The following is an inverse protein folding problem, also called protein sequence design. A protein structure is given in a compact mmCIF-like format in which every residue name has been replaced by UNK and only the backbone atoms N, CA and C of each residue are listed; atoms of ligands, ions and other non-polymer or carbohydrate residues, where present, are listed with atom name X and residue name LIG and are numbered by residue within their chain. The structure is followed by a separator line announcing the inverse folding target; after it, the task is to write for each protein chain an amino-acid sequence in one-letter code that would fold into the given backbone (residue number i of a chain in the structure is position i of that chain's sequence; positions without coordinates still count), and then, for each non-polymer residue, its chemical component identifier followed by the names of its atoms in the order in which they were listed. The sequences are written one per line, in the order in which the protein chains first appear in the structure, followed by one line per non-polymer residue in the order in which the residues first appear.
data_IF_719882721933
#
_entry.id   IF_719882721933
#
_cell.length_a   1.000
_cell.length_b   1.000
_cell.length_c   1.000
_cell.angle_alpha   90.00
_cell.angle_beta   90.00
_cell.angle_gamma   90.00
#
_symmetry.space_group_name_H-M   'P 1'
#
loop_
_entity.id
_entity.type
_entity.pdbx_description
1 polymer ?
#
# COMPACT_ATOMS: atom_id res chain seq x y z
N UNK A 1 40.48 -73.05 58.65
CA UNK A 1 41.90 -72.56 59.11
C UNK A 1 42.77 -72.21 57.42
N UNK A 2 41.87 -71.29 57.10
CA UNK A 2 42.01 -69.65 56.64
C UNK A 2 43.02 -69.59 55.27
N UNK A 3 42.61 -68.60 54.74
CA UNK A 3 43.44 -67.72 53.73
C UNK A 3 43.62 -68.39 52.40
N UNK A 4 42.00 -68.02 50.96
CA UNK A 4 42.72 -67.60 49.46
C UNK A 4 44.13 -67.40 49.42
N UNK A 5 44.33 -67.63 48.22
CA UNK A 5 44.45 -65.92 46.78
C UNK A 5 44.67 -66.81 45.87
N UNK A 6 43.76 -66.14 44.98
CA UNK A 6 43.64 -66.39 43.84
C UNK A 6 45.25 -66.45 42.91
N UNK A 7 45.42 -66.74 41.52
CA UNK A 7 45.57 -65.90 40.72
C UNK A 7 45.16 -67.12 39.10
N UNK A 8 44.88 -65.84 38.03
CA UNK A 8 45.19 -66.33 36.79
C UNK A 8 44.24 -67.22 35.95
N UNK A 9 43.18 -66.21 34.68
CA UNK A 9 43.85 -66.65 33.71
C UNK A 9 42.59 -67.55 32.75
N UNK A 10 42.09 -66.84 31.52
CA UNK A 10 42.50 -67.40 29.94
C UNK A 10 41.28 -68.30 30.02
N UNK A 11 40.53 -67.96 28.83
CA UNK A 11 39.70 -67.83 27.79
C UNK A 11 38.91 -69.59 27.36
N UNK A 12 38.19 -69.21 26.95
CA UNK A 12 37.04 -69.85 26.02
C UNK A 12 36.00 -68.66 25.17
N UNK A 13 35.98 -68.31 24.60
CA UNK A 13 35.89 -68.48 22.86
C UNK A 13 34.62 -69.28 22.56
N UNK A 14 33.89 -68.16 21.80
CA UNK A 14 33.03 -69.43 20.69
C UNK A 14 31.64 -67.95 20.74
N UNK A 15 30.55 -67.94 19.48
CA UNK A 15 31.58 -67.56 18.40
C UNK A 15 31.06 -66.03 17.46
N UNK A 16 31.38 -65.59 16.66
CA UNK A 16 31.89 -64.40 15.87
C UNK A 16 30.17 -63.80 15.59
N UNK A 17 29.89 -62.81 15.34
CA UNK A 17 29.15 -61.76 14.82
C UNK A 17 29.49 -61.24 13.46
N UNK A 18 29.04 -61.99 12.78
CA UNK A 18 29.14 -61.34 11.51
C UNK A 18 29.37 -59.54 11.43
N UNK A 19 30.43 -59.14 10.75
CA UNK A 19 29.57 -57.31 11.08
C UNK A 19 28.75 -57.30 9.93
N UNK A 20 27.61 -56.77 10.58
CA UNK A 20 26.72 -56.36 9.80
C UNK A 20 27.14 -55.50 8.89
N UNK A 21 26.43 -55.58 7.42
CA UNK A 21 27.07 -54.47 6.66
C UNK A 21 26.53 -53.53 6.13
N UNK A 22 27.08 -52.43 6.63
CA UNK A 22 26.15 -50.94 6.90
C UNK A 22 25.13 -50.41 5.42
N UNK A 23 24.13 -50.32 6.43
CA UNK A 23 23.09 -50.56 5.43
C UNK A 23 22.83 -48.85 4.74
N UNK A 24 23.16 -48.72 3.93
CA UNK A 24 22.90 -47.62 2.61
C UNK A 24 22.65 -46.66 2.92
N UNK A 25 23.32 -45.59 3.72
CA UNK A 25 22.92 -44.26 4.27
C UNK A 25 23.36 -43.66 2.64
N UNK A 26 22.10 -43.29 1.84
CA UNK A 26 21.98 -42.98 0.91
C UNK A 26 21.16 -42.04 0.70
N UNK A 27 20.40 -40.64 1.19
CA UNK A 27 20.16 -39.19 0.77
C UNK A 27 20.68 -38.09 0.66
N UNK A 28 22.10 -38.36 1.48
CA UNK A 28 22.50 -37.02 2.17
C UNK A 28 23.57 -36.13 1.01
N UNK A 29 23.58 -36.86 -0.57
CA UNK A 29 24.16 -36.01 -1.51
C UNK A 29 23.20 -35.49 -2.34
N UNK A 30 21.83 -35.62 -2.18
CA UNK A 30 20.46 -35.02 -3.60
C UNK A 30 20.43 -33.69 -2.38
N UNK A 31 20.23 -34.13 -0.90
CA UNK A 31 20.12 -33.22 -0.17
C UNK A 31 21.17 -31.83 0.33
N UNK A 32 22.41 -32.34 0.36
CA UNK A 32 23.31 -31.49 -0.21
C UNK A 32 23.24 -30.90 -1.49
N UNK A 33 22.91 -31.47 -2.56
CA UNK A 33 22.88 -30.54 -3.84
C UNK A 33 21.83 -29.34 -3.73
N UNK A 34 20.40 -29.51 -3.30
CA UNK A 34 19.27 -29.19 -3.34
C UNK A 34 19.38 -28.31 -2.53
N UNK A 35 20.36 -28.28 -1.09
CA UNK A 35 20.11 -27.17 -0.21
C UNK A 35 21.32 -26.39 -0.68
N UNK A 36 22.35 -26.55 -1.75
CA UNK A 36 23.21 -25.64 -2.22
C UNK A 36 22.35 -24.75 -3.35
N UNK A 37 21.03 -25.26 -4.19
CA UNK A 37 20.73 -24.52 -5.13
C UNK A 37 19.79 -23.80 -3.89
N UNK A 38 19.07 -23.96 -3.13
CA UNK A 38 18.43 -23.42 -2.41
C UNK A 38 19.13 -22.27 -2.06
N UNK A 39 19.78 -22.06 -1.07
CA UNK A 39 21.03 -21.12 -0.81
C UNK A 39 21.28 -20.08 -1.77
N UNK A 40 21.98 -20.49 -2.67
CA UNK A 40 21.69 -19.59 -3.94
C UNK A 40 20.61 -18.82 -4.48
N UNK A 41 19.87 -19.43 -4.18
CA UNK A 41 18.47 -18.76 -4.49
C UNK A 41 18.36 -17.83 -3.64
N UNK A 42 17.97 -18.31 -2.46
CA UNK A 42 17.56 -17.13 -1.36
C UNK A 42 18.60 -16.48 -1.51
N UNK A 43 20.52 -16.24 -1.48
CA UNK A 43 21.25 -15.16 -1.84
C UNK A 43 20.76 -14.20 -2.92
N UNK A 44 20.39 -14.94 -4.14
CA UNK A 44 20.49 -14.30 -5.55
C UNK A 44 19.18 -13.33 -5.42
N UNK A 45 17.82 -13.80 -5.79
CA UNK A 45 16.85 -13.09 -5.11
C UNK A 45 16.89 -11.74 -4.23
N UNK A 46 17.02 -12.68 -2.62
CA UNK A 46 17.37 -11.68 -1.82
C UNK A 46 18.19 -10.18 -2.14
N UNK A 47 19.44 -10.49 -3.07
CA UNK A 47 19.95 -9.46 -3.30
C UNK A 47 19.19 -8.05 -4.83
N UNK A 48 19.02 -9.31 -5.55
CA UNK A 48 17.57 -9.20 -6.84
C UNK A 48 16.47 -7.93 -6.10
N UNK A 49 15.70 -8.17 -5.31
CA UNK A 49 14.56 -8.06 -4.73
C UNK A 49 15.06 -7.11 -3.33
N UNK A 50 15.95 -6.61 -2.79
CA UNK A 50 16.35 -5.94 -1.63
C UNK A 50 15.69 -4.70 -1.58
N UNK A 51 16.56 -3.37 -2.98
CA UNK A 51 16.34 -2.42 -2.48
C UNK A 51 14.37 -2.21 -3.03
N UNK A 52 13.83 -3.06 -3.84
CA UNK A 52 12.57 -3.14 -3.86
C UNK A 52 11.77 -3.70 -2.49
N UNK A 53 11.97 -4.73 -1.97
CA UNK A 53 11.23 -4.82 -0.23
C UNK A 53 11.46 -3.79 0.23
N UNK A 54 12.79 -3.24 0.42
CA UNK A 54 13.02 -1.95 1.26
C UNK A 54 12.22 -0.72 1.25
N UNK A 55 12.16 -0.92 0.03
CA UNK A 55 10.78 0.86 -0.68
C UNK A 55 9.61 0.11 -0.01
N UNK A 56 9.49 -0.96 -0.64
CA UNK A 56 8.06 -1.06 -0.22
C UNK A 56 7.60 -1.35 1.01
N UNK A 57 8.35 -2.11 2.13
CA UNK A 57 8.23 -2.36 3.44
C UNK A 57 8.31 -1.09 4.31
N UNK A 58 9.02 -0.07 3.85
CA UNK A 58 9.16 1.21 4.60
C UNK A 58 7.94 1.78 4.16
N UNK A 59 7.45 2.06 2.81
CA UNK A 59 6.01 2.49 2.25
C UNK A 59 4.88 2.15 2.84
N UNK A 60 4.87 1.09 3.23
CA UNK A 60 4.17 0.24 3.81
C UNK A 60 4.01 0.38 5.49
N UNK A 61 4.70 0.56 6.31
CA UNK A 61 4.90 1.01 7.67
C UNK A 61 4.66 2.59 7.85
N UNK A 62 5.04 3.58 6.95
CA UNK A 62 4.89 5.00 6.98
C UNK A 62 3.59 5.24 6.21
N UNK A 63 2.77 4.31 5.59
CA UNK A 63 1.15 4.26 5.43
C UNK A 63 0.46 3.84 6.29
N UNK A 64 0.91 2.98 6.92
CA UNK A 64 -0.08 2.02 7.93
C UNK A 64 0.20 2.92 9.47
N UNK A 65 1.30 3.52 9.31
CA UNK A 65 1.04 4.21 10.77
C UNK A 65 1.68 6.03 10.28
N UNK A 66 0.28 6.60 10.58
CA UNK A 66 0.52 7.78 9.74
C UNK A 66 1.40 8.55 10.87
N UNK A 67 1.47 8.29 12.00
CA UNK A 67 2.16 8.92 13.02
C UNK A 67 3.82 8.96 12.51
N UNK A 68 3.99 8.26 11.90
CA UNK A 68 5.41 8.12 11.72
C UNK A 68 6.48 9.16 10.60
N UNK A 69 6.46 9.69 10.61
CA UNK A 69 6.91 11.18 9.63
C UNK A 69 6.33 12.10 9.32
N UNK A 70 5.32 12.27 10.16
CA UNK A 70 4.01 13.57 9.91
C UNK A 70 3.78 14.16 11.15
N UNK A 71 4.07 15.53 11.08
CA UNK A 71 3.68 16.05 12.70
C UNK A 71 2.21 16.48 12.55
N UNK A 72 1.57 15.65 13.40
CA UNK A 72 0.51 16.11 14.42
C UNK A 72 0.48 15.43 15.38
N UNK A 73 -0.47 16.53 16.42
CA UNK A 73 -0.26 16.03 17.86
C UNK A 73 -1.91 15.34 17.90
N UNK A 74 -1.86 14.42 18.80
CA UNK A 74 -2.70 13.67 19.11
C UNK A 74 -3.64 13.94 20.37
N UNK A 75 -4.52 14.14 20.94
CA UNK A 75 -4.80 14.27 22.28
C UNK A 75 -6.40 13.02 22.53
N UNK A 76 -6.24 12.13 23.36
CA UNK A 76 -7.41 11.59 23.84
C UNK A 76 -8.46 12.59 24.63
N UNK A 77 -9.48 11.82 24.05
CA UNK A 77 -11.27 13.14 25.29
C UNK A 77 -11.49 11.83 25.86
N UNK A 78 -12.20 12.05 26.77
CA UNK A 78 -13.04 10.79 27.38
C UNK A 78 -14.19 10.74 27.43
N UNK A 79 -14.80 9.97 27.54
CA UNK A 79 -16.53 10.40 27.21
C UNK A 79 -17.57 11.33 28.28
N UNK A 80 -16.11 11.57 29.39
CA UNK A 80 -16.96 12.42 30.63
C UNK A 80 -16.85 13.93 30.05
N UNK A 81 -15.85 14.00 29.55
CA UNK A 81 -15.45 15.15 29.28
C UNK A 81 -16.46 15.57 28.14
N UNK A 82 -16.13 14.78 26.80
CA UNK A 82 -16.89 14.93 25.90
C UNK A 82 -17.98 15.63 26.12
N UNK A 83 -19.06 14.76 27.11
CA UNK A 83 -20.35 14.96 27.68
C UNK A 83 -20.13 16.36 28.51
N UNK A 84 -19.59 16.77 29.15
CA UNK A 84 -19.36 18.16 30.12
C UNK A 84 -19.56 19.08 29.01
N UNK A 85 -18.71 18.97 28.11
CA UNK A 85 -18.49 19.86 27.06
C UNK A 85 -19.43 20.39 26.06
N UNK A 86 -19.61 19.30 25.73
CA UNK A 86 -21.46 19.19 24.45
C UNK A 86 -22.26 19.10 25.02
N UNK A 87 -22.74 17.69 25.97
CA UNK A 87 -24.03 17.84 26.37
C UNK A 87 -24.27 16.32 25.49
N UNK A 88 -23.46 15.71 24.64
CA UNK A 88 -22.82 14.71 23.59
C UNK A 88 -23.27 13.50 24.56
N UNK A 89 -24.61 12.25 24.02
CA UNK A 89 -25.24 11.40 24.93
C UNK A 89 -24.70 10.11 24.02
N UNK A 90 -24.16 8.97 24.74
CA UNK A 90 -23.85 8.32 23.44
C UNK A 90 -24.62 7.13 23.12
N UNK A 91 -24.83 6.55 21.44
CA UNK A 91 -26.54 6.35 20.83
C UNK A 91 -26.02 4.72 20.96
N UNK A 92 -27.29 4.68 21.76
CA UNK A 92 -27.18 2.56 21.62
C UNK A 92 -27.75 2.46 20.13
N UNK A 93 -27.06 1.67 19.54
CA UNK A 93 -26.87 0.88 17.71
C UNK A 93 -27.77 0.03 17.88
N UNK A 94 -28.64 -0.45 18.38
CA UNK A 94 -29.73 -1.72 18.46
C UNK A 94 -30.94 -0.85 18.51
N UNK A 95 -31.03 0.23 19.56
CA UNK A 95 -31.85 1.60 19.61
C UNK A 95 -32.54 2.14 18.27
N UNK A 96 -30.99 2.71 17.97
CA UNK A 96 -31.01 3.36 16.34
C UNK A 96 -31.87 2.36 15.04
N UNK A 97 -30.85 0.96 15.32
CA UNK A 97 -31.28 0.12 14.38
C UNK A 97 -33.28 -0.19 14.68
N UNK A 98 -33.59 -0.40 15.42
CA UNK A 98 -35.28 -0.36 15.69
C UNK A 98 -36.27 0.46 15.09
N UNK A 99 -35.31 1.65 15.12
CA UNK A 99 -35.99 3.14 14.70
C UNK A 99 -35.94 2.95 13.20
N UNK A 100 -34.95 2.83 12.91
CA UNK A 100 -34.98 2.82 11.16
C UNK A 100 -35.54 1.59 10.61
N UNK A 101 -35.78 0.57 11.06
CA UNK A 101 -36.76 -0.49 11.15
C UNK A 101 -38.27 0.17 10.93
N UNK A 102 -38.70 0.48 12.31
CA UNK A 102 -40.20 0.57 12.43
C UNK A 102 -40.44 2.08 11.38
N UNK A 103 -39.59 2.87 10.96
CA UNK A 103 -39.69 3.95 9.58
C UNK A 103 -39.70 3.20 8.64
N UNK A 104 -39.35 2.15 8.00
CA UNK A 104 -39.48 1.24 6.75
C UNK A 104 -40.50 0.70 6.86
N UNK A 105 -41.17 -0.05 7.92
CA UNK A 105 -42.05 -0.84 7.97
C UNK A 105 -43.18 0.69 8.12
N UNK A 106 -43.38 1.26 8.14
CA UNK A 106 -44.44 2.58 8.38
C UNK A 106 -44.87 2.77 6.72
N UNK A 107 -43.87 3.09 5.90
CA UNK A 107 -43.79 3.59 4.52
C UNK A 107 -43.57 2.32 3.35
N UNK A 108 -43.71 0.82 3.68
CA UNK A 108 -43.77 -0.26 2.84
C UNK A 108 -44.73 -0.85 3.10
N UNK A 109 -44.82 -1.81 1.88
CA UNK A 109 -46.21 -2.72 1.54
C UNK A 109 -45.49 -4.18 2.47
N UNK A 110 -44.39 -3.96 2.72
CA UNK A 110 -43.56 -5.57 3.16
C UNK A 110 -42.96 -5.08 4.54
N UNK A 111 -43.08 -6.46 5.48
CA UNK A 111 -42.70 -6.21 7.17
C UNK A 111 -40.85 -6.51 6.93
N UNK A 112 -40.20 -5.90 7.21
CA UNK A 112 -39.33 -6.19 7.70
C UNK A 112 -39.07 -6.45 9.44
N UNK A 113 -37.61 -7.46 9.80
CA UNK A 113 -37.68 -7.23 11.00
C UNK A 113 -36.15 -7.72 11.22
N UNK A 114 -35.40 -7.07 12.54
CA UNK A 114 -34.06 -7.10 13.23
C UNK A 114 -33.71 -8.64 13.10
N UNK A 115 -32.64 -9.49 12.58
CA UNK A 115 -32.14 -10.03 13.02
C UNK A 115 -31.23 -10.24 14.45
N UNK A 116 -31.69 -11.16 15.41
CA UNK A 116 -31.30 -11.13 16.60
C UNK A 116 -29.90 -11.97 16.76
N UNK A 117 -29.21 -12.53 15.76
CA UNK A 117 -27.85 -13.06 15.87
C UNK A 117 -27.53 -12.41 15.22
N UNK A 118 -27.34 -10.88 14.98
CA UNK A 118 -26.33 -10.06 14.38
C UNK A 118 -26.62 -8.53 15.12
N UNK A 119 -25.94 -8.59 16.44
CA UNK A 119 -26.39 -6.74 17.33
C UNK A 119 -25.95 -5.87 16.19
N UNK A 120 -26.59 -4.95 16.41
CA UNK A 120 -25.87 -3.80 15.76
C UNK A 120 -24.81 -2.78 16.02
N UNK A 121 -24.47 -2.83 15.64
CA UNK A 121 -23.32 -2.22 15.18
C UNK A 121 -22.74 -0.77 14.79
N UNK A 122 -22.15 0.48 15.22
CA UNK A 122 -21.56 1.39 14.28
C UNK A 122 -20.42 1.02 13.31
N UNK A 123 -20.23 1.35 11.78
CA UNK A 123 -18.96 0.78 11.53
C UNK A 123 -18.56 1.91 10.86
N UNK A 124 -16.70 2.72 10.78
CA UNK A 124 -16.78 3.56 10.13
C UNK A 124 -16.64 4.70 11.47
N UNK A 125 -15.96 5.94 11.20
CA UNK A 125 -15.20 6.86 12.25
C UNK A 125 -16.16 8.34 11.87
N UNK A 126 -17.14 9.09 12.71
CA UNK A 126 -17.74 9.89 12.52
C UNK A 126 -16.34 10.88 12.50
N UNK A 127 -16.20 11.37 11.70
CA UNK A 127 -14.80 12.55 11.09
C UNK A 127 -15.48 13.53 10.95
N UNK A 128 -15.48 15.09 12.07
CA UNK A 128 -15.30 16.21 11.92
C UNK A 128 -14.20 16.87 11.55
N UNK A 129 -13.95 17.70 11.24
CA UNK A 129 -13.21 18.77 10.67
C UNK A 129 -13.08 20.11 10.44
N UNK A 130 -11.94 20.71 11.00
CA UNK A 130 -12.15 22.44 11.41
C UNK A 130 -10.58 22.68 11.06
N UNK A 131 -11.15 23.48 10.91
CA UNK A 131 -9.00 24.92 10.77
C UNK A 131 -9.21 25.73 11.66
N UNK A 132 -7.66 25.53 12.18
CA UNK A 132 -6.91 26.10 12.92
C UNK A 132 -6.81 27.65 12.50
N UNK A 133 -7.07 28.73 13.61
CA UNK A 133 -6.11 30.08 13.46
C UNK A 133 -5.30 30.27 12.55
N UNK A 134 -3.79 29.26 12.11
CA UNK A 134 -2.72 29.46 11.46
C UNK A 134 -3.24 28.79 10.85
N UNK A 135 -3.77 28.28 9.88
CA UNK A 135 -4.14 27.62 8.75
C UNK A 135 -3.89 26.11 8.90
N UNK A 136 -3.67 25.40 9.82
CA UNK A 136 -3.85 23.63 10.01
C UNK A 136 -5.14 23.37 10.04
N UNK A 137 -5.15 22.05 10.49
CA UNK A 137 -6.78 21.60 9.75
C UNK A 137 -6.45 20.59 11.80
N UNK A 138 -7.83 20.62 12.13
CA UNK A 138 -8.48 20.14 13.61
C UNK A 138 -9.04 18.50 13.16
N UNK A 139 -9.40 17.58 13.60
CA UNK A 139 -9.92 16.05 12.85
C UNK A 139 -10.16 15.67 14.44
N UNK A 140 -11.72 15.76 14.79
CA UNK A 140 -12.32 15.03 15.91
C UNK A 140 -12.98 14.00 15.21
N UNK A 141 -12.38 12.80 15.79
CA UNK A 141 -13.05 11.49 15.83
C UNK A 141 -13.83 10.76 17.24
N UNK A 142 -15.36 11.40 17.11
CA UNK A 142 -16.37 10.59 17.79
C UNK A 142 -16.89 9.53 18.05
N UNK A 143 -16.32 8.65 19.03
CA UNK A 143 -17.46 7.07 19.06
C UNK A 143 -18.39 7.65 19.56
N UNK A 144 -19.65 7.08 18.72
CA UNK A 144 -21.02 7.22 19.00
C UNK A 144 -22.00 6.69 20.09
N UNK A 145 -20.82 5.40 20.25
CA UNK A 145 -21.09 4.25 21.20
C UNK A 145 -20.85 4.58 22.52
N UNK A 146 -19.79 4.81 22.93
CA UNK A 146 -19.04 4.98 23.66
C UNK A 146 -19.06 6.40 24.36
N UNK A 147 -19.11 7.72 23.75
CA UNK A 147 -19.05 8.89 23.67
C UNK A 147 -17.18 9.83 23.94
N UNK A 148 -16.19 8.58 24.04
CA UNK A 148 -14.72 9.09 23.85
C UNK A 148 -14.54 9.70 22.62
N UNK A 149 -13.58 10.39 22.51
CA UNK A 149 -13.30 11.44 21.25
C UNK A 149 -11.73 11.42 21.29
N UNK A 150 -11.36 11.39 20.12
CA UNK A 150 -9.61 11.45 19.37
C UNK A 150 -9.71 13.36 18.63
N UNK A 151 -9.36 13.79 19.35
CA UNK A 151 -8.65 15.17 18.98
C UNK A 151 -7.23 14.86 18.06
N UNK A 152 -7.18 15.50 16.61
CA UNK A 152 -5.68 15.34 15.83
C UNK A 152 -5.60 16.70 15.14
N UNK A 153 -4.49 17.62 15.76
CA UNK A 153 -4.41 18.98 15.26
C UNK A 153 -3.02 18.47 13.86
N UNK A 154 -3.39 19.02 13.14
CA UNK A 154 -2.24 19.30 12.06
C UNK A 154 -2.05 20.65 11.53
N UNK A 155 -0.25 20.30 11.50
CA UNK A 155 -0.12 22.06 11.07
C UNK A 155 -0.61 22.34 9.66
N UNK A 156 -0.54 23.59 9.37
CA UNK A 156 -0.58 24.17 8.16
C UNK A 156 -0.10 23.63 7.01
N UNK A 157 -1.36 22.58 5.97
CA UNK A 157 -0.37 21.95 4.40
C UNK A 157 0.46 22.94 3.92
N UNK A 158 2.04 22.80 3.66
CA UNK A 158 2.24 23.64 2.35
C UNK A 158 1.39 24.18 1.79
N UNK A 159 1.83 25.44 1.57
CA UNK A 159 0.28 26.48 0.29
C UNK A 159 0.45 25.52 -1.08
N UNK A 160 -0.72 25.35 -1.36
CA UNK A 160 -1.19 24.56 -2.73
C UNK A 160 -0.24 25.96 -3.30
N UNK A 161 0.50 25.25 -4.63
CA UNK A 161 0.99 25.76 -5.76
C UNK A 161 -0.40 26.93 -6.20
N UNK A 162 -0.43 27.75 -6.77
CA UNK A 162 -1.19 28.89 -6.73
C UNK A 162 -1.61 28.04 -8.15
N UNK A 163 -2.93 27.96 -8.40
CA UNK A 163 -3.56 27.51 -9.95
C UNK A 163 -2.79 27.99 -11.25
N UNK A 164 -2.71 27.32 -12.39
CA UNK A 164 -1.96 28.05 -13.69
C UNK A 164 -3.06 29.25 -13.86
N UNK A 165 -2.55 30.23 -14.30
CA UNK A 165 -3.61 31.27 -15.02
C UNK A 165 -4.69 31.07 -15.97
N UNK A 166 -4.03 29.45 -16.36
CA UNK A 166 -5.35 28.73 -17.64
C UNK A 166 -5.46 27.47 -17.04
N UNK A 167 -5.89 27.20 -15.67
CA UNK A 167 -6.67 26.03 -14.98
C UNK A 167 -7.97 26.43 -14.85
N UNK A 168 -8.61 25.01 -16.05
CA UNK A 168 -10.37 25.15 -16.39
C UNK A 168 -10.48 25.19 -17.63
N UNK A 169 -9.15 26.38 -18.36
CA UNK A 169 -9.42 26.43 -19.58
C UNK A 169 -9.81 25.78 -20.52
N UNK A 170 -10.70 25.81 -21.38
CA UNK A 170 -11.36 24.96 -22.36
C UNK A 170 -10.74 24.92 -23.72
N UNK A 171 -10.11 24.30 -24.44
CA UNK A 171 -9.39 24.74 -25.96
C UNK A 171 -10.30 23.59 -27.32
N UNK A 172 -11.31 24.21 -27.61
CA UNK A 172 -11.62 23.17 -28.94
C UNK A 172 -10.29 22.53 -29.59
N UNK A 173 -10.32 21.33 -29.96
CA UNK A 173 -9.75 20.96 -30.73
C UNK A 173 -10.72 19.50 -31.36
N UNK A 174 -11.43 19.84 -32.15
CA UNK A 174 -12.49 18.65 -32.45
C UNK A 174 -11.81 17.73 -32.84
N UNK A 175 -10.80 17.47 -33.88
CA UNK A 175 -9.97 16.75 -34.65
C UNK A 175 -9.16 15.52 -33.42
N UNK A 176 -8.98 15.96 -32.21
CA UNK A 176 -8.00 15.96 -31.39
C UNK A 176 -8.81 15.35 -30.46
N UNK A 177 -10.10 14.98 -30.28
CA UNK A 177 -11.14 14.73 -28.87
C UNK A 177 -11.33 13.19 -29.11
N UNK A 178 -11.70 12.35 -28.08
CA UNK A 178 -12.11 11.36 -27.90
C UNK A 178 -13.40 10.95 -29.03
N UNK A 179 -13.91 12.04 -29.13
CA UNK A 179 -15.08 11.68 -30.32
C UNK A 179 -14.74 11.51 -31.95
N UNK A 180 -13.36 11.85 -32.23
CA UNK A 180 -13.15 12.16 -33.48
C UNK A 180 -12.49 10.87 -33.09
N UNK A 181 -11.80 10.02 -32.13
CA UNK A 181 -11.29 9.01 -32.28
C UNK A 181 -12.45 7.87 -32.33
N UNK A 182 -13.39 7.94 -31.60
CA UNK A 182 -14.76 6.92 -32.10
C UNK A 182 -15.69 7.36 -33.64
N UNK A 183 -15.60 8.08 -34.08
CA UNK A 183 -15.72 8.53 -35.60
C UNK A 183 -14.90 7.62 -36.70
N UNK A 184 -13.40 7.48 -36.35
CA UNK A 184 -12.60 7.12 -37.04
C UNK A 184 -12.07 5.45 -37.17
N UNK A 185 -12.69 5.02 -35.79
CA UNK A 185 -12.79 3.70 -35.30
C UNK A 185 -14.15 2.63 -35.43
N UNK A 186 -14.58 3.10 -35.63
CA UNK A 186 -16.64 2.81 -35.97
C UNK A 186 -16.50 1.62 -36.30
N UNK A 187 -16.08 1.49 -37.61
CA UNK A 187 -15.79 0.25 -38.80
C UNK A 187 -14.75 -0.85 -38.19
N UNK A 188 -13.74 -0.58 -37.44
CA UNK A 188 -12.69 -1.72 -36.86
C UNK A 188 -13.60 -2.89 -36.74
N UNK A 189 -14.15 -3.22 -35.61
CA UNK A 189 -14.90 -4.28 -35.32
C UNK A 189 -15.23 -4.79 -36.19
N UNK A 190 -16.51 -4.38 -37.62
CA UNK A 190 -16.67 -5.32 -38.36
C UNK A 190 -15.43 -5.25 -39.71
N UNK A 191 -14.56 -4.75 -39.56
CA UNK A 191 -13.43 -4.90 -40.75
C UNK A 191 -12.63 -5.92 -39.99
N UNK A 192 -12.30 -6.51 -38.47
CA UNK A 192 -11.50 -7.29 -37.94
C UNK A 192 -12.92 -8.38 -38.14
N UNK A 193 -13.84 -8.16 -38.30
CA UNK A 193 -14.49 -9.73 -39.11
C UNK A 193 -15.76 -9.98 -37.61
N UNK A 194 -15.54 -9.21 -36.45
CA UNK A 194 -16.01 -9.60 -35.19
C UNK A 194 -17.69 -9.21 -35.32
N UNK A 195 -18.68 -10.05 -35.77
CA UNK A 195 -20.17 -9.88 -35.57
C UNK A 195 -20.87 -9.41 -34.55
N UNK A 196 -21.87 -8.69 -34.40
CA UNK A 196 -22.34 -8.69 -33.40
C UNK A 196 -22.23 -7.81 -31.82
N UNK A 197 -20.81 -7.42 -32.18
CA UNK A 197 -20.84 -6.29 -31.30
C UNK A 197 -21.46 -4.80 -31.69
N UNK A 198 -21.64 -4.11 -30.67
CA UNK A 198 -22.33 -2.57 -30.36
C UNK A 198 -21.22 -1.99 -31.15
N UNK A 199 -21.18 -0.47 -31.04
CA UNK A 199 -20.23 0.71 -31.71
C UNK A 199 -19.75 0.80 -30.49
N UNK A 200 -17.78 1.54 -30.42
CA UNK A 200 -17.07 1.45 -30.24
C UNK A 200 -17.42 3.17 -29.22
N UNK A 201 -17.49 3.12 -27.86
CA UNK A 201 -17.62 4.39 -27.13
C UNK A 201 -16.22 4.72 -26.59
N UNK A 202 -15.78 5.95 -26.43
CA UNK A 202 -15.30 6.33 -25.41
C UNK A 202 -15.59 6.16 -24.13
N UNK A 203 -14.58 5.82 -23.03
CA UNK A 203 -14.83 5.55 -21.64
C UNK A 203 -15.44 7.01 -20.85
N UNK A 204 -16.46 6.99 -20.29
CA UNK A 204 -16.92 7.96 -19.30
C UNK A 204 -16.40 8.71 -18.42
N UNK A 205 -15.26 8.19 -17.95
CA UNK A 205 -14.05 8.16 -16.71
C UNK A 205 -12.90 8.10 -17.13
N UNK A 206 -12.47 7.59 -18.41
CA UNK A 206 -11.13 6.88 -18.40
C UNK A 206 -11.10 7.76 -19.95
N UNK A 207 -10.10 8.98 -20.48
CA UNK A 207 -9.96 9.57 -21.47
C UNK A 207 -8.85 9.72 -21.32
N UNK A 208 -7.81 9.37 -22.68
CA UNK A 208 -6.49 10.11 -22.80
C UNK A 208 -5.73 11.47 -22.50
N UNK A 209 -4.69 11.66 -21.31
CA UNK A 209 -4.05 13.40 -21.76
C UNK A 209 -2.90 13.53 -22.15
N UNK A 210 -2.72 14.10 -22.90
CA UNK A 210 -2.05 14.92 -24.01
C UNK A 210 -1.08 15.85 -22.32
N UNK A 211 -0.16 15.48 -22.37
CA UNK A 211 1.10 16.12 -21.50
C UNK A 211 2.41 16.67 -21.99
N UNK A 212 2.58 18.26 -21.87
CA UNK A 212 3.77 18.71 -22.18
C UNK A 212 4.36 19.70 -21.44
N UNK A 213 5.35 20.52 -21.60
CA UNK A 213 5.62 21.64 -21.04
C UNK A 213 5.65 23.03 -21.70
N UNK A 214 5.31 24.13 -21.29
CA UNK A 214 5.20 25.22 -21.80
C UNK A 214 5.87 26.49 -21.23
N UNK A 215 6.48 27.60 -21.25
CA UNK A 215 6.86 28.69 -20.84
C UNK A 215 5.90 29.91 -20.97
N UNK A 216 5.91 30.56 -19.73
CA UNK A 216 5.03 31.83 -19.89
C UNK A 216 6.02 32.97 -20.59
N UNK A 217 4.91 34.09 -20.68
CA UNK A 217 5.59 35.45 -20.67
C UNK A 217 6.77 35.92 -19.75
N UNK A 218 6.62 35.60 -18.79
CA UNK A 218 7.73 35.54 -17.71
C UNK A 218 8.56 34.58 -17.28
N UNK A 219 8.63 33.35 -18.55
CA UNK A 219 9.84 32.38 -18.08
C UNK A 219 10.00 31.33 -17.31
N UNK A 220 8.24 31.87 -16.45
CA UNK A 220 8.20 30.48 -15.62
C UNK A 220 7.83 29.20 -16.44
N UNK A 221 8.38 27.84 -16.03
CA UNK A 221 7.80 26.48 -16.63
C UNK A 221 6.98 26.01 -15.64
N UNK A 222 5.44 25.46 -17.13
CA UNK A 222 4.60 24.79 -16.66
C UNK A 222 4.41 23.13 -16.77
N UNK A 223 4.62 22.27 -16.36
CA UNK A 223 4.26 21.34 -16.99
C UNK A 223 2.06 20.97 -17.13
N UNK A 224 1.80 20.99 -17.87
CA UNK A 224 0.38 21.11 -18.95
C UNK A 224 0.18 19.68 -18.83
N UNK A 225 -1.39 20.02 -18.62
CA UNK A 225 -2.15 18.22 -18.78
C UNK A 225 -3.52 18.78 -19.66
N UNK A 226 -3.68 18.30 -20.84
CA UNK A 226 -5.02 18.82 -21.73
C UNK A 226 -6.15 17.25 -21.78
N UNK A 227 -6.49 17.02 -20.77
CA UNK A 227 -7.90 16.04 -21.23
C UNK A 227 -8.92 16.03 -22.58
N UNK A 228 -8.14 15.00 -23.53
CA UNK A 228 -8.56 14.71 -24.89
C UNK A 228 -10.45 14.32 -24.52
N UNK A 229 -10.83 13.59 -23.65
CA UNK A 229 -12.46 13.70 -23.74
C UNK A 229 -12.74 15.26 -23.02
N UNK A 230 -12.61 15.54 -22.22
CA UNK A 230 -13.23 16.71 -21.72
C UNK A 230 -12.88 18.39 -22.56
N UNK A 231 -11.42 18.22 -23.27
CA UNK A 231 -11.23 19.28 -24.01
C UNK A 231 -10.40 20.61 -22.79
N UNK A 232 -10.20 19.59 -21.51
CA UNK A 232 -10.09 20.63 -20.12
C UNK A 232 -8.24 21.15 -20.28
N UNK A 233 -7.81 21.82 -19.92
CA UNK A 233 -6.20 22.63 -19.70
C UNK A 233 -6.30 22.18 -18.18
N UNK A 234 -5.42 22.09 -17.58
CA UNK A 234 -4.38 22.00 -16.02
C UNK A 234 -3.26 21.94 -16.23
N UNK A 235 -2.48 22.88 -15.04
CA UNK A 235 -1.10 22.60 -14.52
C UNK A 235 -0.84 22.83 -13.87
N UNK A 236 0.96 22.60 -13.72
CA UNK A 236 1.38 22.63 -11.87
C UNK A 236 2.72 23.44 -12.55
N UNK A 237 3.19 24.76 -11.70
CA UNK A 237 4.68 25.27 -11.96
C UNK A 237 5.82 24.47 -11.91
N UNK A 238 6.88 23.76 -12.49
CA UNK A 238 7.45 23.68 -12.44
C UNK A 238 8.53 23.64 -11.73
N UNK A 239 9.13 22.65 -10.69
CA UNK A 239 9.68 23.14 -9.22
C UNK A 239 9.27 24.46 -8.70
N UNK A 240 7.69 24.70 -8.57
CA UNK A 240 6.91 25.13 -7.59
C UNK A 240 6.79 25.07 -6.01
N UNK A 241 6.34 25.88 -5.13
CA UNK A 241 5.72 25.10 -3.75
C UNK A 241 4.78 24.25 -4.02
N UNK A 242 4.60 23.42 -3.05
CA UNK A 242 3.47 22.29 -2.92
C UNK A 242 3.89 21.18 -3.21
N UNK A 243 5.08 20.25 -3.94
CA UNK A 243 5.55 19.68 -3.96
C UNK A 243 5.23 18.41 -2.77
N UNK A 244 4.96 16.82 -3.30
CA UNK A 244 4.77 16.20 -1.78
C UNK A 244 6.24 16.05 -1.09
N UNK A 245 6.22 15.90 0.11
CA UNK A 245 7.06 15.30 0.72
C UNK A 245 7.32 14.37 0.71
N UNK A 246 8.91 14.05 0.74
CA UNK A 246 9.05 12.29 0.19
C UNK A 246 8.11 10.99 1.01
N UNK A 247 7.71 11.61 2.63
CA UNK A 247 6.82 10.76 2.80
C UNK A 247 5.57 10.72 2.35
N UNK A 248 5.27 11.49 1.88
CA UNK A 248 3.80 11.82 1.39
C UNK A 248 4.34 11.25 -0.46
N UNK A 249 5.34 11.33 -1.16
CA UNK A 249 5.20 11.05 -2.15
C UNK A 249 5.51 9.09 -2.31
N UNK A 250 5.98 8.33 -1.33
CA UNK A 250 6.11 7.11 -1.01
C UNK A 250 4.52 6.35 -0.51
N UNK A 251 3.66 7.49 0.20
CA UNK A 251 2.80 6.98 0.60
C UNK A 251 1.98 6.93 -1.03
N UNK A 252 1.58 7.88 -1.80
CA UNK A 252 1.10 7.76 -3.10
C UNK A 252 1.69 6.70 -3.72
N UNK A 253 2.85 6.38 -4.30
CA UNK A 253 3.79 5.35 -4.86
C UNK A 253 2.68 4.01 -3.99
N UNK A 254 2.79 3.97 -2.42
CA UNK A 254 2.14 3.08 -2.02
C UNK A 254 0.61 2.69 -2.04
N UNK A 255 -0.53 3.68 -2.19
CA UNK A 255 -1.38 3.29 -2.64
C UNK A 255 -1.86 3.71 -3.60
N UNK A 256 -1.11 3.55 -4.77
CA UNK A 256 -1.26 2.80 -5.84
C UNK A 256 -2.67 1.45 -5.93
N UNK A 257 -2.94 0.82 -4.90
CA UNK A 257 -3.55 0.50 -4.56
C UNK A 257 -4.69 0.39 -3.30
N UNK A 258 -5.86 0.20 -2.96
CA UNK A 258 -6.83 0.84 -2.12
C UNK A 258 -6.72 -0.02 -0.77
N UNK A 259 -6.81 0.55 0.25
CA UNK A 259 -7.58 -0.10 1.23
C UNK A 259 -8.23 0.54 2.59
N UNK A 260 -9.10 0.13 2.60
CA UNK A 260 -10.21 0.96 3.84
C UNK A 260 -9.25 0.55 4.77
N UNK A 261 -9.23 0.91 6.66
CA UNK A 261 -8.74 1.40 7.56
C UNK A 261 -10.15 1.27 8.49
N UNK A 262 -10.63 -0.11 8.82
CA UNK A 262 -11.24 -0.04 9.99
C UNK A 262 -10.52 -0.66 11.81
N UNK A 263 -11.26 -0.45 12.69
CA UNK A 263 -10.89 -1.22 13.83
C UNK A 263 -11.71 -2.29 13.95
N UNK A 264 -10.89 -3.56 13.92
CA UNK A 264 -11.66 -5.10 14.15
C UNK A 264 -10.89 -5.74 13.52
N UNK A 265 -10.98 -6.48 12.13
CA UNK A 265 -10.08 -7.84 12.04
C UNK A 265 -9.05 -7.63 11.28
N UNK A 266 -9.54 -6.10 10.21
CA UNK A 266 -9.02 -5.60 9.61
C UNK A 266 -7.56 -4.60 10.41
N UNK A 267 -7.63 -4.55 11.71
CA UNK A 267 -6.72 -4.01 12.42
C UNK A 267 -5.57 -5.30 12.48
N UNK A 268 -6.22 -6.13 12.77
CA UNK A 268 -5.38 -8.02 12.57
C UNK A 268 -4.42 -7.79 11.07
N UNK A 269 -5.00 -7.38 9.90
CA UNK A 269 -5.08 -7.90 9.08
C UNK A 269 -3.88 -6.87 8.42
N UNK A 270 -4.00 -5.77 8.94
CA UNK A 270 -2.63 -4.14 9.03
C UNK A 270 -1.29 -4.83 9.83
N UNK A 271 -1.65 -5.67 10.67
CA UNK A 271 -0.46 -6.12 11.64
C UNK A 271 -0.11 -7.12 10.42
N UNK A 272 -0.55 -8.25 10.36
CA UNK A 272 0.17 -9.57 9.15
C UNK A 272 0.74 -8.53 8.12
N UNK A 273 0.24 -7.92 7.58
CA UNK A 273 0.66 -7.28 6.67
C UNK A 273 1.87 -6.57 6.57
N UNK A 274 2.30 -6.02 8.00
CA UNK A 274 3.39 -5.25 8.45
C UNK A 274 4.37 -6.38 9.01
N UNK A 275 3.73 -7.64 9.30
CA UNK A 275 4.71 -8.24 9.76
C UNK A 275 5.44 -8.99 7.99
N UNK A 276 4.55 -9.05 7.43
CA UNK A 276 4.76 -9.97 6.07
C UNK A 276 6.07 -9.20 5.82
N UNK A 277 5.69 -7.88 5.03
CA UNK A 277 6.21 -6.91 5.18
C UNK A 277 7.96 -6.94 5.81
N UNK A 278 7.95 -7.18 6.83
CA UNK A 278 9.20 -6.85 7.72
C UNK A 278 9.81 -8.52 7.70
N UNK A 279 8.67 -9.83 7.37
CA UNK A 279 9.44 -10.93 6.84
C UNK A 279 10.18 -10.70 5.50
N UNK A 280 9.68 -9.88 4.67
CA UNK A 280 10.19 -10.10 3.34
C UNK A 280 11.66 -9.04 3.17
N UNK A 281 11.52 -8.05 4.08
CA UNK A 281 12.77 -7.59 4.49
C UNK A 281 13.96 -7.92 5.11
N UNK A 282 13.58 -9.02 6.55
CA UNK A 282 14.44 -9.64 6.77
C UNK A 282 14.85 -11.01 5.68
N UNK A 283 14.32 -11.22 4.96
CA UNK A 283 14.65 -12.55 3.69
C UNK A 283 15.72 -11.70 2.77
N UNK A 284 15.06 -10.44 2.60
CA UNK A 284 15.99 -9.87 1.70
C UNK A 284 17.24 -9.46 2.55
N UNK A 285 17.30 -8.91 3.57
CA UNK A 285 18.56 -9.20 4.47
C UNK A 285 19.35 -9.77 4.60
N UNK A 286 18.68 -11.03 5.10
CA UNK A 286 19.56 -12.48 5.09
C UNK A 286 20.31 -13.19 3.72
N UNK A 287 19.96 -12.40 2.64
CA UNK A 287 19.97 -12.85 1.41
C UNK A 287 21.55 -12.41 1.13
N UNK A 288 21.30 -10.92 1.30
CA UNK A 288 22.78 -9.53 1.67
C UNK A 288 23.65 -10.35 2.71
N UNK A 289 23.14 -10.61 3.73
CA UNK A 289 23.98 -11.27 4.94
C UNK A 289 24.79 -12.61 4.00
N UNK A 290 24.39 -13.54 3.46
CA UNK A 290 25.05 -14.90 2.90
C UNK A 290 26.10 -14.44 2.03
N UNK A 291 25.57 -13.33 0.86
CA UNK A 291 26.02 -12.86 -0.28
C UNK A 291 27.55 -12.35 0.52
N UNK A 292 27.70 -11.30 1.69
CA UNK A 292 28.23 -10.80 2.24
C UNK A 292 29.71 -11.52 3.41
N UNK A 293 29.07 -12.95 3.47
CA UNK A 293 30.03 -13.87 4.03
C UNK A 293 30.64 -14.67 2.92
N UNK A 294 30.21 -14.66 1.60
CA UNK A 294 30.78 -15.64 0.35
C UNK A 294 32.04 -14.89 -0.13
N UNK A 295 33.05 -14.71 0.00
CA UNK A 295 34.93 -13.97 -0.59
C UNK A 295 34.83 -14.18 -1.94
N UNK A 296 34.21 -14.80 -2.90
CA UNK A 296 34.58 -15.43 -4.71
C UNK A 296 33.59 -14.39 -5.21
N UNK A 297 32.02 -14.22 -4.58
CA UNK A 297 31.06 -13.51 -5.09
C UNK A 297 31.08 -12.10 -4.86
N UNK A 298 31.46 -11.87 -3.97
CA UNK A 298 31.76 -9.97 -3.22
C UNK A 298 31.56 -9.24 -4.71
N UNK A 299 32.43 -8.98 -5.69
CA UNK A 299 32.49 -7.65 -6.34
C UNK A 299 31.41 -8.29 -7.53
N UNK A 300 30.98 -9.64 -8.03
CA UNK A 300 29.86 -9.68 -9.11
C UNK A 300 28.22 -9.30 -7.72
N UNK A 301 28.38 -9.69 -7.12
CA UNK A 301 26.85 -9.06 -5.93
C UNK A 301 27.32 -7.60 -5.56
N UNK A 302 28.30 -7.18 -5.17
CA UNK A 302 28.72 -5.82 -5.25
C UNK A 302 28.12 -4.75 -6.64
N UNK A 303 28.23 -5.37 -7.61
CA UNK A 303 28.28 -4.87 -9.66
C UNK A 303 26.56 -5.24 -9.34
N UNK A 304 25.93 -6.26 -9.08
CA UNK A 304 24.43 -6.25 -9.17
C UNK A 304 23.47 -5.59 -8.13
N UNK A 305 24.32 -5.47 -6.97
CA UNK A 305 23.16 -4.40 -6.00
C UNK A 305 23.18 -3.50 -6.36
N UNK A 306 24.35 -2.66 -6.85
CA UNK A 306 24.32 -1.33 -7.57
C UNK A 306 23.49 -1.11 -8.68
N UNK A 307 23.89 -2.33 -9.90
CA UNK A 307 22.49 -2.16 -10.66
C UNK A 307 21.27 -2.04 -10.53
N UNK A 308 20.89 -3.02 -9.22
CA UNK A 308 19.37 -3.11 -8.97
C UNK A 308 19.33 -1.79 -7.70
N UNK A 309 19.73 -1.00 -7.58
CA UNK A 309 19.98 0.20 -7.11
C UNK A 309 19.85 1.07 -7.84
N UNK A 310 20.69 1.23 -8.77
CA UNK A 310 20.51 2.43 -10.09
C UNK A 310 19.21 1.89 -10.85
N UNK A 311 18.97 1.09 -11.11
CA UNK A 311 17.46 0.39 -11.73
C UNK A 311 16.48 1.27 -11.08
N UNK A 312 16.42 1.06 -9.43
CA UNK A 312 15.33 1.00 -8.66
C UNK A 312 15.37 2.66 -8.40
N UNK A 313 16.58 3.55 -8.40
CA UNK A 313 16.51 4.73 -8.35
C UNK A 313 15.94 5.55 -9.72
N UNK A 314 16.13 5.18 -11.04
CA UNK A 314 15.66 5.44 -12.10
C UNK A 314 14.17 5.51 -12.27
N UNK A 315 13.38 4.12 -11.88
CA UNK A 315 12.60 3.50 -11.95
C UNK A 315 11.74 4.59 -11.13
N UNK A 316 12.03 5.01 -9.75
CA UNK A 316 11.31 5.56 -8.87
C UNK A 316 11.09 7.24 -8.86
N UNK A 317 12.48 8.10 -10.02
CA UNK A 317 12.60 8.90 -10.58
C UNK A 317 11.72 9.02 -11.48
N UNK A 318 11.52 7.89 -12.46
CA UNK A 318 10.68 8.12 -13.29
C UNK A 318 8.95 8.30 -13.26
N UNK A 319 8.78 7.24 -12.12
CA UNK A 319 7.37 7.08 -11.38
C UNK A 319 7.20 8.51 -10.55
N UNK A 320 7.85 9.55 -9.76
CA UNK A 320 8.16 10.19 -9.24
C UNK A 320 7.60 11.58 -10.16
N UNK A 321 8.63 11.43 -11.40
CA UNK A 321 8.47 12.58 -12.21
C UNK A 321 6.44 12.77 -12.74
N UNK A 322 6.13 11.47 -13.13
CA UNK A 322 4.96 11.19 -13.67
C UNK A 322 3.89 11.48 -13.03
N UNK A 323 3.78 11.42 -11.32
CA UNK A 323 3.14 11.74 -10.36
C UNK A 323 3.29 13.40 -10.20
N UNK A 324 4.19 13.74 -10.05
CA UNK A 324 4.55 15.44 -10.07
C UNK A 324 4.24 16.07 -11.07
N UNK A 325 3.99 15.76 -12.14
CA UNK A 325 3.84 16.26 -13.64
C UNK A 325 2.58 16.96 -13.30
N UNK A 326 1.28 16.13 -12.67
CA UNK A 326 0.36 16.72 -12.42
C UNK A 326 -0.75 16.29 -13.09
N UNK A 327 -1.89 16.39 -13.08
CA UNK A 327 -3.48 15.68 -13.57
C UNK A 327 -4.34 16.74 -13.61
N UNK A 328 -5.46 16.69 -14.85
CA UNK A 328 -5.93 17.39 -14.69
C UNK A 328 -7.08 17.25 -13.29
N UNK A 329 -7.61 18.15 -12.69
CA UNK A 329 -8.76 17.98 -11.59
C UNK A 329 -9.99 17.88 -12.39
N UNK A 330 -10.10 16.22 -12.51
CA UNK A 330 -11.74 15.88 -12.54
C UNK A 330 -12.80 16.55 -11.73
N UNK A 331 -13.01 17.32 -12.23
CA UNK A 331 -14.34 17.82 -11.23
C UNK A 331 -14.92 16.39 -10.06
N UNK A 332 -14.65 16.50 -8.80
CA UNK A 332 -15.48 16.32 -7.95
C UNK A 332 -16.76 16.75 -7.56
N UNK A 333 -17.45 15.60 -8.14
CA UNK A 333 -18.71 15.78 -7.45
C UNK A 333 -18.73 15.02 -6.05
#
# INVERSE_FOLDING_TARGET
MMLAPDREGATSDGPAREPSAPQGRRPRRRYGAAMKVVRRAHMYLGLLVFPWILLFGISGVLFNHPQIGRDFERRSISAEQVSALTGFRPWDPDAVARKVVEQLNAGSPSRYTLDASTPGAFSGWPELIGSTSEGGRTMVLIRLDDGAATLSTFPPEPAKAPDPPFAGATVELPEHRMAAVEAQVKDLLPKLGIDGAGPLRAHPKVSPELRFRMRDADGRLWNVTYDLGAGRLDGRLDGGAGQPLFVELLGMLHKTHHFPVHGGMTWIWALFADITGITLVLWALTGLAMWWQMKPSRVVGAVAVAVAIAVAAVVMSGTASDIVFGKVEKGGA
#
